data_IF_312286066825
#
_entry.id   IF_312286066825
#
_cell.length_a   1.000
_cell.length_b   1.000
_cell.length_c   1.000
_cell.angle_alpha   90.00
_cell.angle_beta   90.00
_cell.angle_gamma   90.00
#
_symmetry.space_group_name_H-M   'P 1'
#
loop_
_entity.id
_entity.type
_entity.pdbx_description
1 polymer ?
#
# COMPACT_ATOMS: atom_id res chain seq x y z
N UNK A 1 -24.32 11.69 -33.67
CA UNK A 1 -24.56 10.45 -32.58
C UNK A 1 -23.19 11.97 -31.20
N UNK A 2 -23.45 12.37 -30.45
CA UNK A 2 -22.61 13.25 -29.90
C UNK A 2 -22.16 11.77 -28.71
N UNK A 3 -20.76 12.24 -28.82
CA UNK A 3 -19.64 10.98 -27.88
C UNK A 3 -19.70 11.21 -26.43
N UNK A 4 -20.22 10.38 -25.76
CA UNK A 4 -20.63 10.61 -24.35
C UNK A 4 -19.43 11.38 -24.16
N UNK A 5 -19.41 12.74 -23.18
CA UNK A 5 -18.49 12.82 -22.64
C UNK A 5 -17.47 12.21 -21.54
N UNK A 6 -16.33 12.02 -21.34
CA UNK A 6 -15.24 11.29 -20.99
C UNK A 6 -15.64 11.66 -19.41
N UNK A 7 -15.83 10.73 -18.33
CA UNK A 7 -15.93 11.03 -17.08
C UNK A 7 -14.69 10.01 -16.59
N UNK A 8 -14.25 11.00 -15.86
CA UNK A 8 -12.60 9.96 -14.88
C UNK A 8 -12.63 10.63 -13.43
N UNK A 9 -12.43 9.38 -13.24
CA UNK A 9 -12.67 8.82 -11.71
C UNK A 9 -10.89 8.54 -11.21
N UNK A 10 -11.00 9.32 -9.84
CA UNK A 10 -9.57 9.08 -9.54
C UNK A 10 -9.89 8.16 -7.97
N UNK A 11 -9.02 7.47 -7.86
CA UNK A 11 -8.56 6.74 -6.31
C UNK A 11 -7.52 6.63 -5.99
N UNK A 12 -7.44 6.98 -4.70
CA UNK A 12 -6.34 7.26 -4.26
C UNK A 12 -6.12 6.18 -3.03
N UNK A 13 -5.27 5.03 -2.98
CA UNK A 13 -5.19 4.14 -1.57
C UNK A 13 -4.21 4.56 -0.37
N UNK A 14 -4.26 4.73 0.36
CA UNK A 14 -3.44 5.22 1.51
C UNK A 14 -3.42 4.08 2.49
N UNK A 15 -2.25 3.65 3.27
CA UNK A 15 -2.16 2.05 3.14
C UNK A 15 -1.15 2.08 4.91
N UNK A 16 -1.78 2.10 5.41
CA UNK A 16 -0.82 2.24 7.05
C UNK A 16 -1.11 1.38 8.09
N UNK A 17 0.07 1.05 8.55
CA UNK A 17 0.01 0.37 10.26
C UNK A 17 0.98 0.70 11.09
N UNK A 18 0.54 1.58 12.08
CA UNK A 18 1.34 1.55 13.34
C UNK A 18 2.46 0.41 13.77
N UNK A 19 3.66 0.03 13.85
CA UNK A 19 4.78 -0.52 14.42
C UNK A 19 3.61 -1.30 15.87
N UNK A 20 3.43 -2.40 15.36
CA UNK A 20 2.89 -3.59 16.65
C UNK A 20 3.99 -3.98 17.44
N UNK A 21 4.92 -4.19 16.56
CA UNK A 21 5.93 -5.61 17.20
C UNK A 21 6.34 -4.64 18.66
N UNK A 22 6.94 -6.22 19.29
CA UNK A 22 7.21 -6.16 20.71
C UNK A 22 8.88 -5.31 20.36
N UNK A 23 9.55 -4.66 21.41
CA UNK A 23 10.71 -3.98 20.99
C UNK A 23 11.99 -4.76 21.46
N UNK A 24 11.69 -6.25 22.60
CA UNK A 24 12.42 -7.02 22.87
C UNK A 24 12.53 -8.50 21.68
N UNK A 25 11.31 -8.40 21.31
CA UNK A 25 11.30 -9.60 20.43
C UNK A 25 11.07 -9.64 18.68
N UNK A 26 10.98 -8.23 18.62
CA UNK A 26 10.59 -7.67 17.39
C UNK A 26 9.38 -8.45 16.45
N UNK A 27 8.82 -8.84 17.36
CA UNK A 27 7.66 -10.03 16.67
C UNK A 27 6.24 -9.28 17.29
N UNK A 28 5.11 -8.76 16.43
CA UNK A 28 3.80 -9.06 16.56
C UNK A 28 3.15 -9.93 18.20
N UNK A 29 2.28 -9.58 18.88
CA UNK A 29 1.54 -10.38 19.91
C UNK A 29 0.54 -10.88 19.45
N UNK A 30 0.16 -12.15 19.71
CA UNK A 30 -1.05 -12.53 19.39
C UNK A 30 -2.25 -11.55 19.45
N UNK A 31 -3.39 -10.91 18.87
CA UNK A 31 -4.16 -10.21 18.91
C UNK A 31 -5.21 -10.55 19.24
N UNK A 32 -6.55 -11.32 20.15
CA UNK A 32 -7.57 -12.27 19.81
C UNK A 32 -8.94 -11.50 18.95
N UNK A 33 -8.30 -10.47 19.16
CA UNK A 33 -9.84 -9.42 18.32
C UNK A 33 -9.21 -9.77 16.64
N UNK A 34 -8.18 -10.06 16.10
CA UNK A 34 -7.95 -10.73 14.96
C UNK A 34 -8.36 -11.79 14.43
N UNK A 35 -9.00 -12.53 15.37
CA UNK A 35 -9.14 -14.36 14.97
C UNK A 35 -9.85 -13.63 13.41
N UNK A 36 -10.04 -14.78 12.83
CA UNK A 36 -9.14 -15.98 12.50
C UNK A 36 -7.72 -16.01 12.76
N UNK A 37 -7.26 -14.95 12.18
CA UNK A 37 -5.73 -14.77 11.79
C UNK A 37 -5.26 -14.34 13.23
N UNK A 38 -3.25 -14.12 13.60
CA UNK A 38 -3.09 -14.02 14.43
C UNK A 38 -3.09 -13.12 15.14
N UNK A 39 -2.80 -11.84 14.16
CA UNK A 39 -2.98 -10.56 14.59
C UNK A 39 -3.11 -9.61 13.45
N UNK A 40 -3.80 -8.11 14.10
CA UNK A 40 -4.18 -7.44 12.67
C UNK A 40 -3.43 -7.29 11.68
N UNK A 41 -2.53 -7.26 11.97
CA UNK A 41 -1.64 -6.98 10.33
C UNK A 41 -1.60 -8.05 9.50
N UNK A 42 -1.42 -9.60 10.15
CA UNK A 42 -1.78 -10.18 9.05
C UNK A 42 -3.11 -10.72 8.62
N UNK A 43 -4.25 -10.00 9.45
CA UNK A 43 -5.42 -10.36 8.84
C UNK A 43 -5.87 -8.74 8.03
N UNK A 44 -5.72 -7.76 8.09
CA UNK A 44 -5.45 -6.44 6.92
C UNK A 44 -4.86 -7.11 6.14
N UNK A 45 -3.80 -7.49 6.13
CA UNK A 45 -3.13 -7.82 5.27
C UNK A 45 -3.19 -9.51 4.39
N UNK A 46 -4.07 -10.09 4.79
CA UNK A 46 -5.22 -11.28 4.01
C UNK A 46 -6.21 -10.13 3.29
N UNK A 47 -6.76 -9.61 4.20
CA UNK A 47 -8.01 -9.35 3.82
C UNK A 47 -8.17 -8.16 2.48
N UNK A 48 -7.31 -6.98 2.27
CA UNK A 48 -6.75 -5.88 1.89
C UNK A 48 -5.61 -6.04 1.09
N UNK A 49 -4.36 -5.68 1.71
CA UNK A 49 -2.84 -5.37 0.55
C UNK A 49 -2.78 -6.72 -0.08
N UNK A 50 -2.84 -7.90 0.27
CA UNK A 50 -2.98 -8.73 -0.99
C UNK A 50 -4.13 -8.47 -1.62
N UNK A 51 -5.27 -8.82 -1.65
CA UNK A 51 -6.23 -8.61 -2.87
C UNK A 51 -6.25 -7.92 -3.89
N UNK A 52 -5.89 -6.74 -2.97
CA UNK A 52 -5.44 -5.48 -4.05
C UNK A 52 -4.40 -6.09 -4.86
N UNK A 53 -3.44 -6.49 -4.65
CA UNK A 53 -2.38 -7.51 -5.76
C UNK A 53 -2.82 -8.36 -7.11
N UNK A 54 -4.38 -8.84 -6.48
CA UNK A 54 -4.91 -10.06 -7.03
C UNK A 54 -6.14 -9.76 -7.09
N UNK A 55 -6.66 -8.28 -7.41
CA UNK A 55 -8.39 -8.27 -7.34
C UNK A 55 -8.94 -8.69 -8.39
N UNK A 56 -9.93 -9.89 -8.07
CA UNK A 56 -11.27 -9.88 -9.28
C UNK A 56 -11.73 -9.31 -10.04
N UNK A 57 -11.65 -9.10 -11.19
CA UNK A 57 -12.75 -7.92 -11.86
C UNK A 57 -13.77 -9.37 -12.47
N UNK A 58 -15.04 -8.58 -12.36
CA UNK A 58 -16.47 -9.44 -12.54
C UNK A 58 -16.95 -8.95 -13.93
N UNK A 59 -17.39 -9.41 -14.39
CA UNK A 59 -18.39 -9.71 -15.88
C UNK A 59 -20.01 -9.05 -14.63
N UNK A 60 -21.00 -8.77 -15.44
CA UNK A 60 -22.18 -8.22 -15.55
C UNK A 60 -23.05 -8.96 -14.58
N UNK A 61 -22.68 -10.78 -14.94
CA UNK A 61 -23.52 -11.79 -14.11
C UNK A 61 -22.19 -12.30 -13.14
N UNK A 62 -21.81 -11.53 -12.42
CA UNK A 62 -20.75 -11.69 -11.66
C UNK A 62 -19.62 -12.96 -11.51
N UNK A 63 -19.28 -12.98 -12.72
CA UNK A 63 -18.28 -14.10 -13.11
C UNK A 63 -16.67 -13.34 -13.26
N UNK A 64 -15.62 -14.16 -12.57
CA UNK A 64 -14.54 -13.44 -12.68
C UNK A 64 -13.91 -13.84 -14.03
N UNK A 65 -13.86 -12.77 -14.75
CA UNK A 65 -13.33 -12.29 -15.60
C UNK A 65 -11.50 -12.65 -16.05
N UNK A 66 -11.11 -11.56 -14.76
CA UNK A 66 -9.75 -11.40 -14.95
C UNK A 66 -9.47 -11.24 -13.21
N UNK A 67 -8.12 -11.64 -13.44
CA UNK A 67 -7.33 -11.16 -11.93
C UNK A 67 -6.18 -10.00 -12.02
N UNK A 68 -6.53 -8.79 -10.87
CA UNK A 68 -5.92 -7.41 -11.74
C UNK A 68 -5.59 -7.04 -10.77
N UNK A 69 -4.07 -6.28 -10.94
CA UNK A 69 -3.46 -6.01 -9.57
C UNK A 69 -3.87 -3.90 -9.52
N UNK A 70 -4.79 -4.05 -8.56
CA UNK A 70 -5.03 -2.84 -8.57
C UNK A 70 -4.56 -1.46 -7.97
N UNK A 71 -3.24 -2.17 -7.26
CA UNK A 71 -1.99 -0.86 -7.74
C UNK A 71 -1.40 -0.50 -8.99
N UNK A 72 -1.49 -1.14 -9.94
CA UNK A 72 -1.43 -0.45 -11.09
C UNK A 72 -2.29 0.31 -11.61
N UNK A 73 -3.43 0.30 -11.27
CA UNK A 73 -4.84 1.35 -11.83
C UNK A 73 -5.33 1.88 -10.88
N UNK A 74 -4.31 2.71 -9.47
CA UNK A 74 -4.64 3.20 -8.44
C UNK A 74 -3.68 4.06 -8.27
N UNK A 75 -3.87 5.38 -7.64
CA UNK A 75 -2.72 5.79 -7.00
C UNK A 75 -2.66 5.47 -5.41
N UNK A 76 -1.49 5.26 -4.93
CA UNK A 76 -0.74 4.73 -3.82
C UNK A 76 0.02 5.16 -2.98
N UNK A 77 0.35 5.26 -1.82
CA UNK A 77 1.47 5.30 -0.72
C UNK A 77 1.30 4.17 -0.05
N UNK A 78 2.29 3.53 0.75
CA UNK A 78 2.48 2.53 1.88
C UNK A 78 3.25 2.95 2.75
N UNK A 79 2.94 2.82 4.22
CA UNK A 79 3.86 3.67 5.42
C UNK A 79 5.22 2.92 5.38
N UNK A 80 6.21 2.91 5.36
CA UNK A 80 7.51 2.21 5.45
C UNK A 80 7.30 1.59 6.55
N UNK A 81 7.17 1.56 7.93
CA UNK A 81 6.78 0.54 9.01
C UNK A 81 5.92 -0.70 8.23
N UNK A 82 4.43 -0.31 8.13
CA UNK A 82 3.86 -1.52 7.65
C UNK A 82 4.76 -2.10 6.40
N UNK A 83 5.37 -1.64 5.24
CA UNK A 83 6.13 -2.37 4.49
C UNK A 83 7.24 -2.73 4.80
N UNK A 84 8.17 -2.42 5.65
CA UNK A 84 9.04 -3.27 6.48
C UNK A 84 7.97 -4.60 7.15
N UNK A 85 7.49 -4.65 7.64
CA UNK A 85 6.22 -5.52 8.27
C UNK A 85 6.25 -6.81 6.44
N UNK A 86 5.63 -5.80 5.56
CA UNK A 86 5.35 -6.74 4.47
C UNK A 86 6.21 -7.57 3.91
N UNK A 87 7.12 -7.01 4.26
CA UNK A 87 8.80 -7.89 2.98
C UNK A 87 9.30 -8.90 3.95
N UNK A 88 8.85 -8.93 6.22
CA UNK A 88 9.39 -10.05 6.05
C UNK A 88 8.34 -10.95 6.37
N UNK A 89 6.99 -10.33 6.26
CA UNK A 89 5.63 -11.61 6.81
C UNK A 89 4.63 -11.73 5.59
N UNK A 90 4.70 -11.13 4.64
CA UNK A 90 3.96 -11.19 3.35
C UNK A 90 5.10 -10.76 2.09
N UNK A 91 5.97 -11.21 1.81
CA UNK A 91 6.79 -10.82 0.79
C UNK A 91 6.73 -11.13 -0.46
N UNK A 92 5.87 -11.88 -1.15
CA UNK A 92 4.70 -11.79 -2.13
C UNK A 92 4.18 -10.77 -2.20
N UNK A 93 3.43 -10.02 -1.51
CA UNK A 93 2.21 -9.05 -1.50
C UNK A 93 2.95 -7.82 -1.55
N UNK A 94 4.52 -7.67 -1.08
CA UNK A 94 5.77 -6.38 -1.19
C UNK A 94 5.71 -6.46 -2.40
N UNK A 95 5.99 -7.52 -2.90
CA UNK A 95 6.24 -8.15 -4.53
C UNK A 95 5.77 -7.67 -5.28
N UNK A 96 4.43 -7.65 -5.15
CA UNK A 96 3.22 -7.34 -5.96
C UNK A 96 2.86 -6.33 -6.40
N UNK A 97 3.13 -4.96 -4.87
CA UNK A 97 2.80 -3.97 -4.83
C UNK A 97 3.73 -3.20 -5.68
N UNK A 98 5.13 -3.54 -5.52
CA UNK A 98 5.96 -2.60 -6.03
C UNK A 98 5.86 -3.31 -7.90
N UNK A 99 5.45 -4.03 -8.31
CA UNK A 99 5.30 -4.70 -9.56
C UNK A 99 3.91 -3.80 -10.19
N UNK A 100 2.69 -3.55 -9.44
CA UNK A 100 1.84 -2.75 -9.98
C UNK A 100 2.78 -1.12 -10.08
N UNK A 101 3.39 -0.58 -9.58
CA UNK A 101 3.76 0.62 -9.57
C UNK A 101 4.75 0.34 -11.02
N UNK A 102 5.58 -0.50 -11.40
CA UNK A 102 6.14 -0.45 -12.18
C UNK A 102 5.05 -0.69 -13.73
N UNK A 103 4.36 -1.79 -13.73
CA UNK A 103 3.08 -1.53 -14.65
C UNK A 103 2.75 -0.22 -14.89
N UNK A 104 2.03 0.36 -13.98
CA UNK A 104 1.66 1.79 -14.46
C UNK A 104 2.77 3.07 -14.63
N UNK A 105 3.81 2.49 -14.48
CA UNK A 105 5.12 3.27 -15.02
C UNK A 105 5.07 2.91 -16.64
N UNK A 106 4.91 1.70 -17.23
CA UNK A 106 5.26 1.13 -18.28
C UNK A 106 3.75 2.02 -19.13
N UNK A 107 2.67 2.46 -18.54
CA UNK A 107 1.44 2.59 -18.88
C UNK A 107 1.25 4.40 -18.83
N UNK A 108 2.04 4.96 -18.17
CA UNK A 108 2.40 6.41 -18.09
C UNK A 108 3.24 6.83 -18.55
N UNK A 109 4.01 6.61 -19.44
CA UNK A 109 5.35 7.48 -20.01
C UNK A 109 6.71 7.26 -18.85
N UNK A 110 6.55 6.28 -17.78
CA UNK A 110 7.53 6.39 -16.68
C UNK A 110 7.08 6.83 -15.66
N UNK A 111 5.75 7.31 -15.29
CA UNK A 111 4.95 7.80 -14.14
C UNK A 111 4.74 6.67 -13.22
N UNK A 112 5.07 6.41 -12.43
CA UNK A 112 4.37 5.27 -11.19
C UNK A 112 3.32 5.55 -10.19
N UNK A 113 2.30 4.99 -10.13
CA UNK A 113 1.55 5.29 -9.28
C UNK A 113 1.35 5.39 -7.64
N UNK A 114 2.67 4.92 -7.46
CA UNK A 114 3.31 4.61 -6.05
C UNK A 114 3.69 6.21 -5.58
N UNK A 115 3.30 6.66 -4.05
CA UNK A 115 3.72 7.96 -3.76
C UNK A 115 4.80 7.60 -2.01
N UNK A 116 5.14 8.63 -2.57
CA UNK A 116 6.20 8.57 -1.11
C UNK A 116 5.52 8.95 0.14
N UNK A 117 5.35 8.40 1.29
CA UNK A 117 4.54 8.55 2.45
C UNK A 117 5.58 9.19 3.70
N UNK A 118 5.47 9.89 4.35
CA UNK A 118 6.07 10.30 5.75
C UNK A 118 7.11 8.90 6.10
N UNK A 119 8.14 9.28 6.52
CA UNK A 119 8.81 7.55 7.48
C UNK A 119 7.42 7.24 8.73
N UNK A 120 7.44 8.00 9.65
CA UNK A 120 6.30 7.51 10.19
C UNK A 120 4.73 8.31 9.95
N UNK A 121 3.60 7.77 10.54
CA UNK A 121 2.50 8.25 10.12
C UNK A 121 1.79 9.63 11.57
N UNK A 122 3.37 10.74 11.38
CA UNK A 122 2.65 12.07 12.43
C UNK A 122 2.04 13.04 11.70
N UNK A 123 1.31 13.62 12.85
CA UNK A 123 0.55 14.82 12.27
C UNK A 123 1.52 16.08 11.84
N UNK A 124 2.25 16.02 10.40
CA UNK A 124 3.12 16.96 10.48
C UNK A 124 3.28 18.72 10.69
N UNK A 125 1.71 18.70 10.32
CA UNK A 125 1.40 20.36 11.00
C UNK A 125 1.71 20.67 11.97
N UNK A 126 1.76 19.41 12.91
CA UNK A 126 2.07 19.60 14.67
C UNK A 126 3.41 18.79 15.02
N UNK A 127 4.40 18.04 13.98
CA UNK A 127 5.26 18.24 14.55
C UNK A 127 6.72 19.39 14.58
N UNK A 128 7.75 19.50 15.49
CA UNK A 128 8.65 20.33 15.33
C UNK A 128 9.58 20.61 13.99
N UNK A 129 9.89 21.62 13.16
CA UNK A 129 10.18 21.96 12.19
C UNK A 129 11.41 21.01 11.78
N UNK A 130 12.11 20.73 12.41
CA UNK A 130 13.56 19.49 12.21
C UNK A 130 12.77 17.58 12.28
N UNK A 131 11.90 17.81 12.99
CA UNK A 131 11.36 16.56 12.72
C UNK A 131 10.52 16.70 11.39
N UNK A 132 9.86 17.59 11.37
CA UNK A 132 8.84 17.33 10.12
C UNK A 132 10.03 17.50 8.91
N UNK A 133 11.26 18.18 8.58
CA UNK A 133 12.13 17.99 7.51
C UNK A 133 12.94 16.59 7.47
N UNK A 134 12.88 15.77 8.51
CA UNK A 134 13.74 14.22 9.03
C UNK A 134 12.11 13.74 8.36
N UNK A 135 11.36 13.61 8.68
CA UNK A 135 10.49 12.25 8.39
C UNK A 135 10.09 12.82 6.76
N UNK A 136 10.12 13.39 6.10
CA UNK A 136 9.99 14.07 4.72
C UNK A 136 11.19 13.48 4.29
N UNK A 137 12.40 13.29 4.30
CA UNK A 137 13.34 13.29 4.04
C UNK A 137 14.01 11.51 3.74
N UNK A 138 13.27 11.12 4.91
CA UNK A 138 13.66 9.28 5.25
C UNK A 138 12.68 9.00 4.54
N UNK A 139 11.06 9.48 4.22
CA UNK A 139 10.21 9.05 3.63
C UNK A 139 10.62 9.17 2.05
N UNK A 140 10.79 10.13 1.54
CA UNK A 140 11.47 10.36 -0.09
C UNK A 140 13.11 9.01 0.14
N UNK A 141 13.87 9.17 1.09
CA UNK A 141 15.09 8.18 0.87
C UNK A 141 14.39 6.50 0.70
N UNK A 142 13.35 6.48 1.37
CA UNK A 142 12.86 5.42 1.72
C UNK A 142 12.37 4.49 0.20
N UNK A 143 11.13 5.47 0.08
CA UNK A 143 10.75 5.27 -1.56
C UNK A 143 11.80 5.30 -2.47
N UNK A 144 12.79 5.81 -2.39
CA UNK A 144 13.49 5.32 -3.61
C UNK A 144 14.59 4.35 -4.16
N UNK A 145 14.47 3.65 -2.23
CA UNK A 145 15.23 2.82 -2.05
C UNK A 145 14.31 1.29 -2.42
N UNK A 146 13.04 1.43 -2.73
CA UNK A 146 11.92 0.80 -3.51
C UNK A 146 11.41 0.66 -4.40
N UNK A 147 11.12 1.60 -4.56
CA UNK A 147 10.69 1.81 -6.27
C UNK A 147 11.36 2.30 -7.08
#
# INVERSE_FOLDING_TARGET
MTTPATVSVIIHGHFYQPPRENPWTDEVEQQPSAAPAHDWNQRIAAECYTPNGWARRLDHDGRIVDLINNYAGMSFDIGPTLFRWLERQAPETARRIIEGDRDSMVRWGGHGNALAHPYVHAILPLADPQDRATLVRWGIAEFKARF
#
